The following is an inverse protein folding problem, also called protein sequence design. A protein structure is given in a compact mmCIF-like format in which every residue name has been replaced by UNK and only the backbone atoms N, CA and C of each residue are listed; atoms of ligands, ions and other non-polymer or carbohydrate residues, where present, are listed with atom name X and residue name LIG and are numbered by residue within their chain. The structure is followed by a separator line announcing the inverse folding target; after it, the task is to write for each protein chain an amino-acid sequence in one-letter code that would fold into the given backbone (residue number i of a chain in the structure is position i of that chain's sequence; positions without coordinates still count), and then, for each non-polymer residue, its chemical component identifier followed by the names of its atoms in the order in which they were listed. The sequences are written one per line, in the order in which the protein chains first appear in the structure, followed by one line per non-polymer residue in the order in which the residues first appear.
data_IF_168600115470
#
_entry.id   IF_168600115470
#
_cell.length_a   1.000
_cell.length_b   1.000
_cell.length_c   1.000
_cell.angle_alpha   90.00
_cell.angle_beta   90.00
_cell.angle_gamma   90.00
#
_symmetry.space_group_name_H-M   'P 1'
#
loop_
_entity.id
_entity.type
_entity.pdbx_description
1 polymer ?
#
# COMPACT_ATOMS: atom_id res chain seq x y z
N UNK A 1 -11.91 -22.04 24.27
CA UNK A 1 -10.80 -21.73 22.94
C UNK A 1 -11.84 -22.51 21.94
N UNK A 2 -12.40 -21.17 20.63
CA UNK A 2 -12.71 -21.58 19.63
C UNK A 2 -11.99 -22.18 19.05
N UNK A 3 -12.38 -23.58 18.40
CA UNK A 3 -11.67 -24.39 17.77
C UNK A 3 -11.67 -23.56 16.16
N UNK A 4 -11.09 -23.19 15.82
CA UNK A 4 -11.66 -22.38 14.29
C UNK A 4 -10.87 -23.07 13.36
N UNK A 5 -11.46 -24.15 12.51
CA UNK A 5 -11.50 -24.69 11.55
C UNK A 5 -10.73 -23.79 10.55
N UNK A 6 -9.81 -23.70 10.08
CA UNK A 6 -9.09 -23.41 8.98
C UNK A 6 -9.19 -24.23 7.39
N UNK A 7 -9.23 -23.61 6.38
CA UNK A 7 -8.82 -24.42 5.05
C UNK A 7 -7.92 -23.90 4.97
N UNK A 8 -7.07 -25.14 3.86
CA UNK A 8 -5.42 -25.00 3.61
C UNK A 8 -5.60 -24.32 2.42
N UNK A 9 -5.24 -23.54 1.89
CA UNK A 9 -4.89 -22.52 0.40
C UNK A 9 -4.22 -23.30 -0.38
N UNK A 10 -3.68 -24.34 -1.69
CA UNK A 10 -2.98 -24.22 -2.28
C UNK A 10 -3.10 -23.75 -3.47
N UNK A 11 -1.38 -22.65 -3.81
CA UNK A 11 -1.87 -22.06 -4.99
C UNK A 11 -0.30 -21.88 -5.55
N UNK A 12 -0.22 -22.26 -7.21
CA UNK A 12 1.03 -21.87 -7.27
C UNK A 12 1.47 -20.70 -7.10
N UNK A 13 2.86 -20.10 -6.80
CA UNK A 13 3.61 -18.85 -7.32
C UNK A 13 4.74 -19.01 -7.29
N UNK A 14 5.05 -18.31 -8.51
CA UNK A 14 6.98 -18.08 -8.91
C UNK A 14 7.48 -17.60 -8.19
N UNK A 15 8.87 -18.27 -8.12
CA UNK A 15 9.93 -18.94 -6.89
C UNK A 15 9.94 -16.81 -6.58
N UNK A 16 10.08 -15.77 -7.68
CA UNK A 16 10.58 -14.43 -7.22
C UNK A 16 9.51 -13.63 -6.94
N UNK A 17 8.26 -13.87 -7.05
CA UNK A 17 6.71 -13.63 -6.19
C UNK A 17 7.43 -14.23 -4.51
N UNK A 18 6.94 -15.40 -4.88
CA UNK A 18 7.00 -15.82 -2.90
C UNK A 18 8.08 -15.29 -2.49
N UNK A 19 9.15 -15.15 -2.79
CA UNK A 19 10.29 -14.18 -2.23
C UNK A 19 9.94 -13.08 -1.55
N UNK A 20 9.85 -12.32 -2.56
CA UNK A 20 9.40 -10.68 -2.43
C UNK A 20 7.99 -10.65 -1.40
N UNK A 21 7.21 -11.48 -1.36
CA UNK A 21 6.06 -11.98 -0.45
C UNK A 21 6.81 -12.04 1.11
N UNK A 22 7.79 -12.86 0.73
CA UNK A 22 8.07 -13.63 2.30
C UNK A 22 9.34 -12.51 2.52
N UNK A 23 9.93 -11.33 1.95
CA UNK A 23 10.76 -10.07 2.23
C UNK A 23 9.55 -8.87 2.66
N UNK A 24 8.75 -9.01 2.01
CA UNK A 24 7.11 -8.45 2.99
C UNK A 24 6.94 -8.32 4.18
N UNK A 25 6.48 -9.65 4.12
CA UNK A 25 5.91 -10.19 5.54
C UNK A 25 7.02 -9.90 6.77
N UNK A 26 8.41 -10.28 6.12
CA UNK A 26 9.82 -9.93 7.19
C UNK A 26 9.49 -8.76 8.38
N UNK A 27 9.33 -7.57 6.51
CA UNK A 27 9.70 -6.47 7.24
C UNK A 27 8.78 -5.92 7.81
N UNK A 28 7.73 -6.61 7.81
CA UNK A 28 6.17 -5.94 8.52
C UNK A 28 6.26 -7.17 9.73
N UNK A 29 7.25 -8.05 9.94
CA UNK A 29 6.69 -8.90 11.60
C UNK A 29 5.45 -10.18 11.14
N UNK A 30 5.37 -10.58 10.32
CA UNK A 30 4.37 -11.18 9.89
C UNK A 30 4.78 -12.61 9.30
N UNK A 31 4.02 -13.71 9.44
CA UNK A 31 4.35 -14.56 8.42
C UNK A 31 3.66 -14.40 7.05
N UNK A 32 4.01 -15.57 6.29
CA UNK A 32 3.68 -15.43 4.98
C UNK A 32 2.05 -16.05 4.73
N UNK A 33 1.69 -16.73 5.34
CA UNK A 33 0.44 -16.95 5.60
C UNK A 33 -0.22 -15.67 5.80
N UNK A 34 0.06 -14.84 6.74
CA UNK A 34 -0.94 -13.79 7.37
C UNK A 34 -0.89 -12.72 6.44
N UNK A 35 -0.21 -12.56 5.69
CA UNK A 35 0.37 -11.77 4.36
C UNK A 35 -0.38 -12.11 3.48
N UNK A 36 -0.74 -13.57 2.98
CA UNK A 36 -1.56 -13.55 1.96
C UNK A 36 -3.01 -13.14 2.44
N UNK A 37 -3.19 -13.74 3.77
CA UNK A 37 -4.50 -13.54 4.24
C UNK A 37 -4.97 -11.72 3.96
N UNK A 38 -3.55 -11.20 4.47
CA UNK A 38 -4.15 -9.84 4.39
C UNK A 38 -4.84 -9.53 2.92
N UNK A 39 -3.45 -10.20 2.36
CA UNK A 39 -3.76 -9.24 0.89
C UNK A 39 -5.21 -9.82 0.19
N UNK A 40 -5.44 -11.10 0.31
CA UNK A 40 -6.93 -11.59 0.05
C UNK A 40 -7.97 -10.78 0.42
N UNK A 41 -7.55 -10.47 2.05
CA UNK A 41 -8.51 -9.61 2.82
C UNK A 41 -8.72 -8.09 2.19
N UNK A 42 -7.99 -7.64 1.25
CA UNK A 42 -7.77 -6.05 0.66
C UNK A 42 -8.49 -6.24 -0.31
N UNK A 43 -7.98 -7.46 -1.15
CA UNK A 43 -8.65 -7.58 -2.49
C UNK A 43 -10.15 -7.42 -2.43
N UNK A 44 -10.32 -7.98 -1.75
CA UNK A 44 -12.07 -8.41 -1.86
C UNK A 44 -12.98 -7.43 -0.94
N UNK A 45 -12.04 -6.79 0.15
CA UNK A 45 -12.70 -5.86 0.75
C UNK A 45 -12.27 -3.94 0.21
N UNK A 46 -11.55 -3.90 -0.61
CA UNK A 46 -10.70 -3.16 -1.20
C UNK A 46 -9.47 -2.88 -0.16
N UNK A 47 -8.52 -1.99 -0.11
CA UNK A 47 -7.48 -1.55 0.34
C UNK A 47 -8.07 -0.91 1.62
N UNK A 48 -8.52 -1.72 2.77
CA UNK A 48 -9.26 -1.58 3.89
C UNK A 48 -8.86 -0.87 5.09
N UNK A 49 -9.39 0.06 5.73
CA UNK A 49 -8.43 0.86 6.77
C UNK A 49 -8.10 0.08 7.98
N UNK A 50 -7.42 0.71 9.14
CA UNK A 50 -6.88 -0.73 10.32
C UNK A 50 -7.86 -1.46 10.72
N UNK A 51 -7.68 -2.72 11.34
CA UNK A 51 -8.47 -3.33 11.69
C UNK A 51 -8.98 -2.97 12.72
N UNK A 52 -10.63 -3.59 12.45
CA UNK A 52 -11.51 -2.81 12.82
C UNK A 52 -12.56 -1.59 12.57
N UNK A 53 -12.08 -1.00 11.11
CA UNK A 53 -12.47 -0.19 10.83
C UNK A 53 -13.23 -0.42 9.20
N UNK A 54 -14.71 -0.10 9.48
CA UNK A 54 -15.39 -0.21 8.39
C UNK A 54 -15.68 1.03 7.71
N UNK A 55 -15.15 0.89 6.36
CA UNK A 55 -15.10 1.91 5.08
C UNK A 55 -16.51 1.70 4.64
N UNK A 56 -17.49 2.77 5.51
CA UNK A 56 -18.96 2.69 5.25
C UNK A 56 -19.06 3.88 3.54
N UNK A 57 -18.40 4.02 3.35
CA UNK A 57 -18.11 4.98 2.48
C UNK A 57 -18.22 4.21 0.89
N UNK A 58 -19.72 4.68 0.47
CA UNK A 58 -19.92 4.17 -1.23
C UNK A 58 -19.55 5.17 -2.10
N UNK A 59 -19.77 4.53 -3.31
CA UNK A 59 -19.37 5.23 -4.46
C UNK A 59 -19.76 6.95 -4.58
N UNK A 60 -20.58 7.28 -4.13
CA UNK A 60 -21.57 8.24 -3.73
C UNK A 60 -20.79 9.13 -2.72
N UNK A 61 -19.65 9.27 -2.05
CA UNK A 61 -19.21 9.62 -0.92
C UNK A 61 -18.40 10.71 -1.82
N UNK A 62 -18.66 11.73 -0.99
CA UNK A 62 -18.06 12.90 -1.41
C UNK A 62 -16.33 13.33 -1.41
N UNK A 63 -15.72 14.07 -1.41
CA UNK A 63 -13.95 13.76 -1.69
C UNK A 63 -13.60 13.78 -0.47
N UNK A 64 -12.56 13.40 0.14
CA UNK A 64 -11.70 13.32 1.46
C UNK A 64 -11.54 15.22 1.29
N UNK A 65 -11.35 16.13 2.27
CA UNK A 65 -11.59 17.40 2.51
C UNK A 65 -9.98 17.34 2.19
N UNK A 66 -8.91 16.66 1.84
CA UNK A 66 -7.41 16.75 1.43
C UNK A 66 -7.83 16.70 -0.19
N UNK A 67 -8.47 16.41 -0.55
CA UNK A 67 -8.65 16.13 -2.20
C UNK A 67 -9.76 17.44 -2.56
N UNK A 68 -9.83 18.27 -1.99
CA UNK A 68 -10.06 19.15 -2.19
C UNK A 68 -9.29 20.82 -1.77
N UNK A 69 -8.41 20.21 -0.67
CA UNK A 69 -7.55 21.46 0.00
C UNK A 69 -6.77 22.04 -0.98
N UNK A 70 -6.58 22.76 -0.80
CA UNK A 70 -6.13 23.74 -2.41
C UNK A 70 -4.26 23.58 -1.49
N UNK A 71 -3.34 22.71 -2.61
CA UNK A 71 -1.99 22.46 -2.40
C UNK A 71 -1.30 24.06 -1.68
N UNK A 72 -0.33 23.92 -0.95
CA UNK A 72 0.36 24.63 -0.59
C UNK A 72 0.65 25.85 -1.25
N UNK A 73 0.36 26.85 -1.59
CA UNK A 73 0.85 28.17 -2.29
C UNK A 73 2.52 27.92 -2.25
N UNK A 74 3.20 28.08 -2.90
CA UNK A 74 4.64 28.47 -3.14
C UNK A 74 4.79 29.63 -2.95
N UNK A 75 5.78 30.06 -1.44
CA UNK A 75 6.49 31.34 -1.11
C UNK A 75 6.78 32.27 -2.25
N UNK A 76 7.29 33.22 -1.87
CA UNK A 76 7.83 33.77 -2.62
C UNK A 76 9.49 33.87 -2.76
N UNK A 77 9.93 33.25 -1.44
CA UNK A 77 11.42 33.17 -1.17
C UNK A 77 11.84 31.09 -1.43
N UNK A 78 10.36 30.88 -1.78
CA UNK A 78 10.43 28.78 -2.49
C UNK A 78 11.58 29.44 -3.55
N UNK A 79 13.17 28.65 -3.21
CA UNK A 79 13.62 28.18 -4.93
C UNK A 79 13.45 27.49 -5.52
N UNK A 80 13.49 27.36 -7.01
CA UNK A 80 12.78 26.25 -7.68
C UNK A 80 13.85 25.26 -7.48
N UNK A 81 13.49 24.13 -7.72
CA UNK A 81 14.56 22.65 -6.97
C UNK A 81 14.75 22.01 -9.16
N UNK A 82 16.13 22.71 -9.20
CA UNK A 82 16.99 22.30 -10.16
C UNK A 82 17.38 20.95 -10.54
N UNK A 83 16.74 20.12 -10.86
CA UNK A 83 17.27 18.87 -10.82
C UNK A 83 18.55 18.51 -11.56
N UNK A 84 19.70 17.65 -11.00
CA UNK A 84 20.52 17.78 -11.33
C UNK A 84 20.67 16.61 -12.36
N UNK A 85 20.32 17.20 -13.51
CA UNK A 85 20.91 15.86 -14.87
C UNK A 85 21.92 16.65 -15.60
N UNK A 86 22.57 15.62 -15.36
CA UNK A 86 24.13 15.27 -16.83
C UNK A 86 25.20 17.23 -17.38
N UNK A 87 25.63 17.32 -15.99
CA UNK A 87 26.80 17.80 -16.33
C UNK A 87 27.67 16.48 -16.74
N UNK A 88 27.70 16.00 -17.84
CA UNK A 88 28.74 14.75 -18.58
C UNK A 88 28.74 15.12 -19.76
N UNK A 89 29.83 15.89 -20.27
CA UNK A 89 30.48 15.70 -21.98
C UNK A 89 29.76 17.78 -22.11
N UNK A 90 30.57 18.59 -22.53
CA UNK A 90 31.51 18.76 -23.69
C UNK A 90 32.26 19.89 -23.36
N UNK A 91 33.65 19.79 -23.86
CA UNK A 91 34.75 20.41 -24.02
C UNK A 91 35.40 21.65 -23.25
#
# INVERSE_FOLDING_TARGET
MVNRKGVFIGAYVPLELKESLRRRAAAEHRTLSQEITRILTEAVHGRALAPGSVDRRGLASGPRRRDNDPIPRRRSYDVPYVAPEATAGDD
#
